data_IF_608212741302
#
_entry.id   IF_608212741302
#
_cell.length_a   1.000
_cell.length_b   1.000
_cell.length_c   1.000
_cell.angle_alpha   90.00
_cell.angle_beta   90.00
_cell.angle_gamma   90.00
#
_symmetry.space_group_name_H-M   'P 1'
#
loop_
_entity.id
_entity.type
_entity.pdbx_description
1 polymer ?
#
# COMPACT_ATOMS: atom_id res chain seq x y z
N UNK A 1 48.60 -46.72 -3.11
CA UNK A 1 48.60 -46.46 -4.95
C UNK A 1 48.16 -44.55 -5.07
N UNK A 2 49.39 -44.48 -6.53
CA UNK A 2 49.55 -42.99 -6.26
C UNK A 2 48.23 -42.05 -6.95
N UNK A 3 47.29 -42.54 -6.77
CA UNK A 3 45.85 -41.56 -7.29
C UNK A 3 45.95 -40.70 -7.14
N UNK A 4 46.75 -39.72 -6.04
CA UNK A 4 47.09 -38.20 -6.63
C UNK A 4 47.88 -37.40 -7.35
N UNK A 5 48.71 -38.79 -7.94
CA UNK A 5 49.71 -37.76 -9.05
C UNK A 5 48.99 -38.29 -10.34
N UNK A 6 48.78 -39.47 -10.35
CA UNK A 6 48.11 -40.07 -11.96
C UNK A 6 46.82 -39.16 -12.61
N UNK A 7 46.17 -38.46 -11.76
CA UNK A 7 44.72 -38.32 -12.35
C UNK A 7 44.35 -36.94 -12.20
N UNK A 8 44.35 -36.53 -13.36
CA UNK A 8 43.97 -35.13 -13.81
C UNK A 8 43.04 -34.19 -12.82
N UNK A 9 42.93 -33.18 -12.91
CA UNK A 9 41.61 -32.23 -11.70
C UNK A 9 40.64 -32.79 -12.44
N UNK A 10 40.01 -32.49 -13.61
CA UNK A 10 38.78 -33.02 -14.53
C UNK A 10 38.38 -34.80 -14.82
N UNK A 11 39.78 -35.52 -14.06
CA UNK A 11 39.01 -36.99 -13.81
C UNK A 11 38.98 -37.21 -12.21
N UNK A 12 39.52 -36.49 -11.50
CA UNK A 12 38.86 -36.37 -9.87
C UNK A 12 37.24 -35.96 -10.13
N UNK A 13 37.21 -34.73 -10.75
CA UNK A 13 35.85 -34.31 -10.67
C UNK A 13 34.55 -35.26 -11.14
N UNK A 14 35.17 -36.06 -12.45
CA UNK A 14 34.32 -37.33 -12.97
C UNK A 14 34.30 -38.57 -12.34
N UNK A 15 35.39 -39.01 -11.41
CA UNK A 15 34.96 -39.68 -9.92
C UNK A 15 34.07 -39.16 -9.03
N UNK A 16 33.81 -37.71 -8.92
CA UNK A 16 33.30 -37.36 -7.56
C UNK A 16 31.92 -37.52 -8.19
N UNK A 17 31.42 -37.01 -9.41
CA UNK A 17 30.50 -37.15 -9.93
C UNK A 17 29.35 -38.99 -9.97
N UNK A 18 30.59 -39.91 -10.20
CA UNK A 18 29.89 -41.21 -9.92
C UNK A 18 29.64 -41.73 -8.50
N UNK A 19 30.52 -41.31 -7.60
CA UNK A 19 30.58 -41.31 -6.13
C UNK A 19 29.69 -40.63 -5.40
N UNK A 20 29.95 -39.35 -5.38
CA UNK A 20 28.72 -38.60 -4.61
C UNK A 20 28.77 -36.78 -5.37
N UNK A 21 27.87 -36.84 -5.62
CA UNK A 21 27.20 -35.96 -6.33
C UNK A 21 26.58 -34.63 -5.37
N UNK A 22 26.36 -35.27 -4.00
CA UNK A 22 26.64 -33.55 -2.81
C UNK A 22 27.88 -32.72 -2.78
N UNK A 23 29.02 -33.54 -3.19
CA UNK A 23 29.93 -32.64 -3.16
C UNK A 23 30.74 -31.95 -4.60
N UNK A 24 29.96 -32.18 -5.57
CA UNK A 24 30.36 -32.11 -7.09
C UNK A 24 30.35 -30.63 -7.50
N UNK A 25 29.33 -29.86 -6.37
CA UNK A 25 29.53 -28.40 -6.83
C UNK A 25 30.40 -27.72 -5.90
N UNK A 26 31.19 -27.90 -4.52
CA UNK A 26 32.11 -27.47 -4.34
C UNK A 26 33.30 -27.60 -5.15
N UNK A 27 33.37 -29.26 -5.64
CA UNK A 27 34.11 -29.26 -6.53
C UNK A 27 34.54 -29.37 -8.01
N UNK A 28 33.29 -28.51 -8.39
CA UNK A 28 33.29 -27.91 -9.46
C UNK A 28 33.56 -26.44 -9.50
N UNK A 29 33.24 -25.48 -8.50
CA UNK A 29 33.89 -23.87 -8.02
C UNK A 29 35.60 -24.12 -7.83
N UNK A 30 35.97 -25.51 -7.21
CA UNK A 30 37.50 -25.65 -7.34
C UNK A 30 38.26 -25.83 -8.43
N UNK A 31 37.72 -26.75 -9.51
CA UNK A 31 38.20 -26.85 -10.71
C UNK A 31 38.15 -25.45 -11.17
N UNK A 32 37.18 -25.19 -11.38
CA UNK A 32 37.06 -23.45 -12.19
C UNK A 32 38.24 -22.57 -11.74
N UNK A 33 38.17 -22.49 -10.15
CA UNK A 33 39.49 -21.59 -9.64
C UNK A 33 40.74 -22.17 -10.00
N UNK A 34 40.84 -23.09 -10.14
CA UNK A 34 42.44 -23.60 -10.35
C UNK A 34 42.84 -23.50 -11.67
N UNK A 35 41.83 -23.50 -12.54
CA UNK A 35 42.20 -23.72 -14.31
C UNK A 35 41.95 -22.54 -14.75
N UNK A 36 40.60 -21.38 -14.16
CA UNK A 36 40.52 -20.10 -14.57
C UNK A 36 40.49 -19.24 -13.64
N UNK A 37 40.67 -19.10 -12.60
CA UNK A 37 41.35 -18.35 -11.67
C UNK A 37 39.83 -18.20 -10.70
N UNK A 38 40.06 -17.38 -9.98
CA UNK A 38 38.93 -17.44 -8.45
C UNK A 38 37.64 -16.37 -9.09
N UNK A 39 38.51 -15.22 -9.84
CA UNK A 39 37.39 -14.35 -10.46
C UNK A 39 35.99 -14.78 -11.26
N UNK A 40 35.99 -16.69 -11.75
CA UNK A 40 35.32 -16.68 -12.25
C UNK A 40 34.06 -17.52 -11.12
N UNK A 41 34.23 -17.91 -10.36
CA UNK A 41 33.50 -18.43 -9.27
C UNK A 41 32.96 -17.26 -7.96
N UNK A 42 33.44 -16.47 -7.92
CA UNK A 42 32.95 -14.87 -7.04
C UNK A 42 31.99 -14.67 -7.80
N UNK A 43 30.74 -14.39 -7.55
CA UNK A 43 29.82 -13.06 -7.87
C UNK A 43 30.63 -11.83 -8.29
N UNK A 44 30.25 -11.33 -9.40
CA UNK A 44 30.75 -9.79 -9.53
C UNK A 44 30.30 -8.57 -8.37
N UNK A 45 31.31 -7.87 -7.59
CA UNK A 45 30.75 -6.95 -6.81
C UNK A 45 30.45 -5.72 -7.56
N UNK A 46 28.91 -5.89 -7.72
CA UNK A 46 28.23 -4.32 -8.57
C UNK A 46 28.83 -3.01 -7.65
N UNK A 47 29.35 -2.65 -8.73
CA UNK A 47 29.49 -0.91 -8.13
C UNK A 47 28.81 -0.20 -9.09
N UNK A 48 28.00 0.96 -8.81
CA UNK A 48 27.41 2.02 -9.47
C UNK A 48 28.14 2.61 -10.18
N UNK A 49 28.95 3.09 -9.72
CA UNK A 49 30.01 3.79 -10.27
C UNK A 49 30.75 3.54 -11.37
N UNK A 50 31.57 2.30 -11.83
CA UNK A 50 31.49 1.77 -12.83
C UNK A 50 30.77 1.22 -14.03
N UNK A 51 29.46 1.03 -13.33
CA UNK A 51 28.48 0.84 -14.25
C UNK A 51 27.58 2.54 -14.75
N UNK A 52 27.96 3.56 -14.34
CA UNK A 52 28.15 4.73 -14.61
C UNK A 52 28.96 5.55 -15.92
N UNK A 53 29.77 5.51 -14.70
CA UNK A 53 31.70 5.24 -16.06
C UNK A 53 31.33 4.23 -17.71
N UNK A 54 30.38 2.90 -17.69
CA UNK A 54 30.44 2.39 -18.54
C UNK A 54 29.15 2.86 -19.64
N UNK A 55 28.07 3.61 -18.81
CA UNK A 55 26.80 3.56 -19.41
C UNK A 55 27.37 4.99 -20.30
N UNK A 56 26.09 5.30 -21.37
CA UNK A 56 25.53 6.08 -21.90
C UNK A 56 24.15 6.92 -22.04
N UNK A 57 24.10 8.18 -22.71
CA UNK A 57 22.82 8.62 -22.69
C UNK A 57 21.69 8.06 -23.43
N UNK A 58 22.34 6.87 -24.80
CA UNK A 58 21.42 6.50 -25.54
C UNK A 58 21.58 4.45 -24.88
N UNK A 59 21.89 4.42 -23.78
CA UNK A 59 21.88 2.90 -23.61
C UNK A 59 21.06 3.46 -21.61
N UNK A 60 20.09 2.72 -21.42
CA UNK A 60 19.16 2.59 -20.67
C UNK A 60 19.53 1.77 -19.67
N UNK A 61 20.26 2.25 -18.02
CA UNK A 61 20.54 0.67 -17.14
C UNK A 61 19.70 0.55 -16.42
N UNK A 62 19.05 -0.74 -16.57
CA UNK A 62 17.86 -1.41 -15.49
C UNK A 62 18.61 -2.55 -14.74
N UNK A 63 18.00 -2.14 -13.51
CA UNK A 63 18.39 -2.76 -12.32
C UNK A 63 17.22 -3.57 -12.00
N UNK A 64 17.61 -5.14 -11.78
CA UNK A 64 16.50 -6.09 -11.39
C UNK A 64 16.63 -6.32 -9.88
N UNK A 65 15.29 -5.64 -8.87
CA UNK A 65 15.50 -6.64 -7.46
C UNK A 65 14.96 -7.70 -7.43
N UNK A 66 15.89 -8.33 -5.92
CA UNK A 66 15.24 -9.16 -5.53
C UNK A 66 14.24 -8.33 -4.20
N UNK A 67 13.39 -9.56 -3.63
CA UNK A 67 13.06 -8.52 -2.57
C UNK A 67 13.91 -8.26 -0.94
N UNK A 68 13.70 -6.99 -0.97
CA UNK A 68 14.58 -6.74 0.64
C UNK A 68 15.95 -5.89 -0.27
N UNK A 69 16.09 -5.57 -1.29
CA UNK A 69 17.00 -5.27 -1.87
C UNK A 69 16.37 -3.85 -2.72
N UNK A 70 17.07 -2.73 -2.52
CA UNK A 70 16.60 -1.37 -3.13
C UNK A 70 18.08 -0.84 -3.14
N UNK A 71 18.41 -0.38 -4.52
CA UNK A 71 19.26 0.01 -5.22
C UNK A 71 19.17 1.74 -4.78
N UNK A 72 17.82 2.90 -4.39
CA UNK A 72 17.81 3.85 -4.69
C UNK A 72 18.89 4.93 -3.56
N UNK A 73 19.19 4.35 -2.40
CA UNK A 73 20.19 4.86 -1.68
C UNK A 73 21.30 5.26 -2.53
N UNK A 74 22.22 4.10 -2.92
CA UNK A 74 23.30 4.05 -3.26
C UNK A 74 23.23 4.80 -4.60
N UNK A 75 22.33 5.03 -5.04
CA UNK A 75 22.01 5.97 -6.57
C UNK A 75 22.06 7.14 -6.23
N UNK A 76 21.24 7.62 -5.40
CA UNK A 76 21.24 8.59 -4.85
C UNK A 76 22.58 9.67 -4.02
N UNK A 77 23.32 8.13 -3.75
CA UNK A 77 24.66 8.81 -3.34
C UNK A 77 25.81 8.92 -4.51
N UNK A 78 25.41 8.36 -5.20
CA UNK A 78 26.66 8.37 -6.83
C UNK A 78 25.97 9.86 -7.73
N UNK A 79 24.79 9.96 -7.32
CA UNK A 79 24.10 11.33 -8.18
C UNK A 79 24.73 12.92 -7.13
N UNK A 80 24.71 12.56 -5.97
CA UNK A 80 25.56 13.43 -4.87
C UNK A 80 27.24 13.49 -5.66
N UNK A 81 27.71 12.51 -5.13
CA UNK A 81 29.52 12.25 -5.98
C UNK A 81 29.50 12.65 -7.53
N UNK A 82 28.90 12.64 -8.18
CA UNK A 82 28.72 12.64 -9.74
C UNK A 82 29.01 14.44 -10.15
N UNK A 83 27.95 14.65 -8.95
CA UNK A 83 27.29 16.50 -8.78
C UNK A 83 25.96 16.64 -9.53
N UNK A 84 25.35 15.49 -9.68
CA UNK A 84 24.18 15.38 -10.42
C UNK A 84 23.08 15.57 -9.15
N UNK A 85 24.00 15.68 -7.94
CA UNK A 85 22.02 15.99 -6.33
C UNK A 85 21.28 17.34 -7.15
N UNK A 86 20.43 17.13 -6.08
CA UNK A 86 19.22 18.17 -6.03
C UNK A 86 18.62 17.71 -7.34
N UNK A 87 17.79 18.83 -8.18
CA UNK A 87 16.72 19.11 -8.85
C UNK A 87 16.81 18.32 -10.25
N UNK A 88 18.30 17.58 -10.31
CA UNK A 88 18.95 17.53 -11.83
C UNK A 88 18.20 15.80 -11.80
N UNK A 89 18.45 14.94 -10.50
CA UNK A 89 18.01 13.60 -10.32
C UNK A 89 16.52 13.27 -10.17
N UNK A 90 16.06 13.29 -11.05
CA UNK A 90 14.05 12.75 -10.97
C UNK A 90 13.76 11.47 -11.13
N UNK A 91 13.23 11.35 -9.20
CA UNK A 91 12.66 9.62 -9.42
C UNK A 91 11.26 9.17 -9.95
N UNK A 92 10.98 8.28 -10.73
CA UNK A 92 9.46 7.97 -11.33
C UNK A 92 9.16 7.01 -10.67
N UNK A 93 8.47 6.83 -9.83
CA UNK A 93 8.00 5.10 -9.71
C UNK A 93 6.99 5.00 -11.02
N UNK A 94 6.85 3.95 -11.30
CA UNK A 94 6.18 3.32 -12.08
C UNK A 94 4.94 2.63 -11.60
N UNK A 95 3.53 3.11 -11.79
CA UNK A 95 2.65 2.75 -10.88
C UNK A 95 1.21 3.49 -11.69
N UNK A 96 0.21 2.94 -11.25
CA UNK A 96 -1.03 3.36 -12.18
C UNK A 96 -1.63 4.74 -11.90
N UNK A 97 -1.52 5.13 -12.65
CA UNK A 97 -1.69 6.71 -12.65
C UNK A 97 -0.80 7.92 -12.73
N UNK A 98 0.38 7.87 -13.46
CA UNK A 98 1.57 8.91 -13.41
C UNK A 98 1.06 10.40 -13.77
N UNK A 99 0.01 10.95 -13.65
CA UNK A 99 -0.04 12.09 -13.58
C UNK A 99 -0.71 12.76 -11.63
N UNK A 100 -0.30 12.59 -10.65
CA UNK A 100 0.31 13.60 -9.48
C UNK A 100 1.27 13.24 -8.84
N UNK A 101 1.76 14.03 -8.57
CA UNK A 101 3.23 14.58 -7.03
C UNK A 101 2.36 13.18 -6.15
N UNK A 102 3.49 12.04 -5.80
CA UNK A 102 2.81 11.04 -4.76
C UNK A 102 2.54 12.05 -3.32
N UNK A 103 1.67 12.38 -3.23
CA UNK A 103 0.67 12.95 -1.87
C UNK A 103 0.45 11.46 -1.58
N UNK A 104 1.80 11.00 -1.43
CA UNK A 104 1.05 9.42 0.54
C UNK A 104 0.21 10.16 0.93
N UNK A 105 -1.23 9.52 1.65
CA UNK A 105 -1.90 10.52 2.27
C UNK A 105 -1.12 10.39 3.71
N UNK A 106 -1.41 11.64 4.24
CA UNK A 106 -0.92 11.73 5.65
C UNK A 106 -0.44 10.31 6.46
N UNK A 107 0.57 10.52 7.18
CA UNK A 107 -0.05 9.25 8.31
C UNK A 107 -0.62 9.86 9.12
N UNK A 108 -1.82 9.34 9.14
CA UNK A 108 -2.56 9.10 11.09
C UNK A 108 -4.06 10.25 10.62
N UNK A 109 -5.19 9.61 11.24
CA UNK A 109 -6.56 10.18 10.88
C UNK A 109 -7.08 11.39 10.91
N UNK A 110 -6.32 12.01 11.89
CA UNK A 110 -6.28 13.12 12.07
C UNK A 110 -5.60 14.35 11.21
N UNK A 111 -4.67 13.71 10.43
CA UNK A 111 -3.84 14.37 9.16
C UNK A 111 -4.51 14.12 8.08
N UNK A 112 -4.79 12.88 7.79
CA UNK A 112 -5.92 12.65 6.70
C UNK A 112 -7.23 13.32 6.80
N UNK A 113 -8.16 13.62 7.93
CA UNK A 113 -9.30 14.55 7.87
C UNK A 113 -8.97 16.21 7.73
N UNK A 114 -7.55 16.62 8.44
CA UNK A 114 -7.01 17.55 7.94
C UNK A 114 -6.94 18.21 6.29
N UNK A 115 -6.12 16.79 5.64
CA UNK A 115 -5.79 17.06 4.46
C UNK A 115 -7.22 17.33 3.58
N UNK A 116 -8.16 16.37 3.80
CA UNK A 116 -9.77 16.42 3.25
C UNK A 116 -10.35 17.55 3.31
N UNK A 117 -10.47 17.99 4.66
CA UNK A 117 -11.22 19.09 4.93
C UNK A 117 -10.28 20.50 4.16
N UNK A 118 -9.22 20.62 4.03
CA UNK A 118 -8.34 21.84 3.78
C UNK A 118 -8.54 21.71 2.08
N UNK A 119 -8.94 20.85 1.66
CA UNK A 119 -8.74 20.78 0.42
C UNK A 119 -10.36 21.32 -0.74
N UNK A 120 -11.01 21.14 0.54
CA UNK A 120 -12.98 21.72 0.21
C UNK A 120 -13.21 23.28 0.68
N UNK A 121 -13.40 23.71 -0.24
CA UNK A 121 -13.15 24.97 -0.46
C UNK A 121 -14.76 25.39 -0.13
N UNK A 122 -14.90 26.85 0.59
CA UNK A 122 -15.77 27.24 1.56
C UNK A 122 -16.84 27.63 0.87
N UNK A 123 -16.81 28.15 -0.56
CA UNK A 123 -17.58 27.88 -1.50
C UNK A 123 -18.88 26.77 -1.29
N UNK A 124 -17.84 25.39 -1.93
CA UNK A 124 -18.63 24.01 -1.64
C UNK A 124 -19.09 23.66 -0.23
N UNK A 125 -18.80 24.57 0.79
CA UNK A 125 -19.41 23.87 2.64
C UNK A 125 -20.71 25.08 2.22
N UNK A 126 -21.28 25.82 1.87
CA UNK A 126 -22.11 27.14 1.10
C UNK A 126 -23.07 26.87 0.11
N UNK A 127 -22.72 25.82 -0.42
CA UNK A 127 -23.66 25.50 -1.87
C UNK A 127 -25.16 24.90 -1.30
N UNK A 128 -25.29 24.14 -0.45
CA UNK A 128 -26.68 23.43 0.43
C UNK A 128 -26.79 24.50 1.07
N UNK A 129 -28.49 24.83 1.10
CA UNK A 129 -28.61 25.93 2.37
C UNK A 129 -29.45 24.96 3.48
N UNK A 130 -29.35 23.29 3.27
CA UNK A 130 -29.79 22.43 4.43
C UNK A 130 -28.62 22.61 5.78
N UNK A 131 -29.23 22.79 7.20
CA UNK A 131 -28.07 22.81 7.89
C UNK A 131 -27.78 21.41 8.48
N UNK A 132 -28.06 20.64 8.14
CA UNK A 132 -27.04 19.25 8.50
C UNK A 132 -26.16 18.83 7.26
N UNK A 133 -25.97 20.01 5.81
CA UNK A 133 -25.26 19.13 5.34
C UNK A 133 -23.30 19.69 5.77
N UNK A 134 -23.18 20.59 6.42
CA UNK A 134 -21.72 20.75 6.84
C UNK A 134 -21.40 19.37 7.93
N UNK A 135 -22.66 19.27 8.39
CA UNK A 135 -21.90 18.05 9.69
C UNK A 135 -21.83 17.17 9.08
N UNK A 136 -22.67 16.99 7.75
CA UNK A 136 -22.62 15.48 7.04
C UNK A 136 -21.67 15.54 6.00
N UNK A 137 -21.39 15.99 5.45
CA UNK A 137 -19.74 16.75 4.68
C UNK A 137 -18.82 16.09 5.82
N UNK A 138 -18.63 17.14 6.88
CA UNK A 138 -17.88 16.37 8.22
C UNK A 138 -17.50 14.68 8.32
N UNK A 139 -18.94 14.21 8.44
CA UNK A 139 -18.94 12.73 8.61
C UNK A 139 -18.19 12.06 7.67
N UNK A 140 -18.44 12.68 6.23
CA UNK A 140 -18.43 11.73 4.87
C UNK A 140 -16.46 11.93 5.17
N UNK A 141 -16.11 13.16 5.48
CA UNK A 141 -14.80 13.34 5.25
C UNK A 141 -14.06 12.35 6.69
N UNK A 142 -14.15 12.46 7.54
CA UNK A 142 -14.20 11.10 8.55
C UNK A 142 -14.15 9.80 8.04
N UNK A 143 -15.11 9.40 7.57
CA UNK A 143 -15.51 8.53 6.88
C UNK A 143 -14.30 8.23 5.75
N UNK A 144 -13.92 8.79 4.80
CA UNK A 144 -12.68 9.34 3.50
C UNK A 144 -11.64 8.59 4.14
N UNK A 145 -11.09 9.13 5.59
CA UNK A 145 -9.96 9.39 6.11
C UNK A 145 -10.02 7.89 6.93
N UNK A 146 -10.69 7.24 7.64
CA UNK A 146 -10.84 5.57 8.44
C UNK A 146 -10.47 4.55 7.04
N UNK A 147 -10.98 5.03 6.14
CA UNK A 147 -11.18 4.33 4.78
C UNK A 147 -9.53 4.28 4.76
N UNK A 148 -9.05 5.25 4.48
CA UNK A 148 -7.45 5.57 3.82
C UNK A 148 -6.60 4.88 4.69
N UNK A 149 -6.76 4.93 5.96
CA UNK A 149 -5.90 4.35 7.62
C UNK A 149 -5.95 3.31 7.68
N UNK A 150 -7.29 2.63 6.58
CA UNK A 150 -7.26 1.03 7.01
C UNK A 150 -6.79 0.48 5.72
N UNK A 151 -6.43 0.89 4.68
CA UNK A 151 -5.93 -0.04 4.17
C UNK A 151 -4.22 -0.25 4.13
N UNK A 152 -3.77 0.40 5.51
CA UNK A 152 -2.30 0.30 5.85
C UNK A 152 -2.23 -1.04 6.23
N UNK A 153 -3.11 -1.66 6.25
CA UNK A 153 -3.19 -3.56 7.17
C UNK A 153 -3.77 -4.24 6.37
N UNK A 154 -3.66 -3.80 5.02
CA UNK A 154 -3.18 -4.63 4.31
C UNK A 154 -4.37 -5.71 4.39
N UNK A 155 -3.97 -7.10 4.04
CA UNK A 155 -5.25 -8.47 4.70
C UNK A 155 -5.98 -8.12 5.76
N UNK A 156 -5.17 -7.39 6.62
CA UNK A 156 -5.78 -7.41 7.83
C UNK A 156 -7.17 -6.40 7.82
N UNK A 157 -7.28 -5.58 7.21
CA UNK A 157 -7.78 -3.93 7.27
C UNK A 157 -9.30 -4.54 5.76
N UNK A 158 -8.77 -5.28 4.85
CA UNK A 158 -9.45 -5.50 3.99
C UNK A 158 -9.52 -7.11 3.23
N UNK A 159 -10.47 -7.57 2.92
CA UNK A 159 -10.01 -8.88 1.89
C UNK A 159 -10.21 -8.82 0.68
N UNK A 160 -10.93 -7.76 -0.06
CA UNK A 160 -10.61 -7.09 -1.20
C UNK A 160 -10.20 -5.50 -0.83
N UNK A 161 -9.40 -5.10 -1.19
CA UNK A 161 -8.88 -3.67 -1.44
C UNK A 161 -9.77 -2.38 -2.01
N UNK A 162 -10.68 -1.94 -1.61
CA UNK A 162 -11.57 -1.00 -2.23
C UNK A 162 -10.85 0.31 -2.49
N UNK A 163 -10.65 0.81 -3.62
CA UNK A 163 -9.89 2.24 -3.62
C UNK A 163 -10.63 3.48 -3.66
N UNK A 164 -11.42 3.75 -2.03
CA UNK A 164 -12.00 5.27 -2.57
C UNK A 164 -11.51 5.97 -2.53
N UNK A 165 -11.41 6.67 -3.55
CA UNK A 165 -10.61 7.88 -3.60
C UNK A 165 -11.05 9.32 -3.64
N UNK A 166 -10.10 10.43 -4.54
CA UNK A 166 -10.90 11.72 -4.04
C UNK A 166 -12.16 11.92 -4.57
N UNK A 167 -11.73 10.92 -6.15
CA UNK A 167 -13.36 11.61 -6.62
C UNK A 167 -14.45 10.67 -6.68
N UNK A 168 -14.27 9.66 -5.40
CA UNK A 168 -15.29 9.10 -5.22
C UNK A 168 -16.37 10.14 -3.88
N UNK A 169 -15.31 10.69 -2.57
CA UNK A 169 -15.42 11.46 -2.12
C UNK A 169 -15.97 12.79 -2.97
N UNK A 170 -15.53 13.48 -3.84
CA UNK A 170 -16.42 14.52 -4.17
C UNK A 170 -17.96 14.55 -5.23
N UNK A 171 -17.74 12.98 -5.31
CA UNK A 171 -19.00 12.35 -5.81
C UNK A 171 -19.82 12.03 -5.09
N UNK A 172 -19.62 11.79 -3.78
CA UNK A 172 -20.21 11.87 -2.54
C UNK A 172 -20.63 12.66 -1.46
N UNK A 173 -20.18 13.72 -1.51
CA UNK A 173 -20.53 15.15 -1.72
C UNK A 173 -21.64 15.98 -2.18
N UNK A 174 -21.57 15.84 -3.82
CA UNK A 174 -22.17 16.25 -4.44
C UNK A 174 -23.69 15.35 -4.51
N UNK A 175 -23.70 14.05 -4.12
CA UNK A 175 -24.89 13.35 -3.66
C UNK A 175 -25.67 13.78 -2.81
N UNK A 176 -24.58 14.27 -1.45
CA UNK A 176 -25.21 14.71 -0.36
C UNK A 176 -25.87 16.46 -0.67
N UNK A 177 -25.34 17.02 -1.57
CA UNK A 177 -25.66 17.81 -2.13
C UNK A 177 -27.32 18.01 -2.35
N UNK A 178 -27.30 17.31 -3.69
CA UNK A 178 -28.65 17.29 -4.25
C UNK A 178 -29.56 16.71 -3.82
N UNK A 179 -29.21 15.95 -2.70
CA UNK A 179 -30.68 15.33 -1.53
C UNK A 179 -31.12 16.10 -0.68
N UNK A 180 -30.40 17.18 -0.25
CA UNK A 180 -30.48 17.75 0.85
C UNK A 180 -31.02 19.15 0.27
N UNK A 181 -30.15 19.23 -0.68
CA UNK A 181 -31.27 20.32 -1.44
C UNK A 181 -32.72 20.37 -1.47
N UNK A 182 -32.75 19.21 -2.33
CA UNK A 182 -34.22 18.51 -2.91
C UNK A 182 -34.93 18.58 -1.71
N UNK A 183 -34.73 18.28 -0.33
CA UNK A 183 -35.21 17.56 0.91
C UNK A 183 -35.86 19.35 1.40
N UNK A 184 -34.49 20.45 1.34
CA UNK A 184 -34.92 21.59 2.17
C UNK A 184 -36.16 22.24 0.96
N UNK A 185 -36.33 22.01 -0.48
CA UNK A 185 -36.90 22.50 -1.13
C UNK A 185 -38.31 22.05 -1.15
N UNK A 186 -38.76 20.90 -0.67
CA UNK A 186 -39.63 20.21 -0.29
C UNK A 186 -39.99 20.68 1.04
N UNK A 187 -39.29 21.00 1.74
CA UNK A 187 -39.77 21.78 2.92
C UNK A 187 -39.77 20.65 4.15
N UNK A 188 -39.19 19.20 3.82
CA UNK A 188 -38.77 18.26 4.77
C UNK A 188 -37.99 18.19 5.60
N UNK A 189 -37.96 18.62 6.79
CA UNK A 189 -37.31 18.27 7.87
C UNK A 189 -35.99 17.12 7.73
N UNK A 190 -37.00 16.03 7.20
CA UNK A 190 -35.99 14.62 7.67
C UNK A 190 -35.40 14.40 6.47
N UNK A 191 -33.83 14.04 6.59
CA UNK A 191 -32.71 13.82 6.18
C UNK A 191 -33.45 12.33 5.44
N UNK A 192 -33.18 11.74 4.10
CA UNK A 192 -33.47 10.48 3.67
C UNK A 192 -31.84 9.63 3.61
N UNK A 193 -32.44 9.08 5.05
CA UNK A 193 -31.52 8.42 5.46
C UNK A 193 -31.00 6.81 4.39
N UNK A 194 -32.08 6.54 3.86
CA UNK A 194 -32.68 5.15 3.17
C UNK A 194 -31.64 5.44 2.15
N UNK A 195 -31.87 6.67 1.47
CA UNK A 195 -31.33 6.58 -0.02
C UNK A 195 -30.38 7.38 0.28
N UNK A 196 -29.52 8.28 1.12
CA UNK A 196 -28.28 8.47 1.47
C UNK A 196 -27.42 7.04 1.53
N UNK A 197 -27.39 6.29 2.76
CA UNK A 197 -27.05 5.27 2.91
C UNK A 197 -26.90 3.81 2.09
N UNK A 198 -28.22 4.30 0.90
CA UNK A 198 -28.23 3.15 -0.25
C UNK A 198 -26.97 3.79 -1.02
N UNK A 199 -27.05 5.04 -1.78
CA UNK A 199 -26.19 5.33 -2.95
C UNK A 199 -24.79 5.85 -2.05
N UNK A 200 -24.24 6.23 -1.04
CA UNK A 200 -23.05 6.13 -0.40
C UNK A 200 -22.73 4.72 -0.65
N UNK A 201 -23.55 3.52 -0.06
CA UNK A 201 -23.10 2.32 0.31
C UNK A 201 -22.82 1.49 -1.22
N UNK A 202 -23.63 1.97 -2.14
CA UNK A 202 -23.09 1.46 -3.34
C UNK A 202 -22.35 2.11 -4.46
N UNK A 203 -22.18 3.62 -4.11
CA UNK A 203 -21.02 4.33 -4.84
C UNK A 203 -19.61 3.92 -4.04
N UNK A 204 -19.66 3.49 -2.26
CA UNK A 204 -18.37 2.94 -2.23
C UNK A 204 -18.10 1.90 -2.13
N UNK A 205 -18.61 1.41 -2.87
CA UNK A 205 -19.03 -0.79 -2.65
C UNK A 205 -18.68 -1.02 -1.28
N UNK A 206 -19.22 -0.68 -0.50
CA UNK A 206 -18.51 -0.96 1.00
C UNK A 206 -20.02 -1.93 1.32
N UNK A 207 -21.26 -1.34 0.98
CA UNK A 207 -21.88 -2.58 1.18
C UNK A 207 -22.04 -4.11 0.76
N UNK A 208 -21.30 -4.46 -0.29
CA UNK A 208 -21.48 -6.27 -0.57
C UNK A 208 -19.98 -7.42 0.49
N UNK A 209 -19.49 -6.55 0.65
CA UNK A 209 -18.04 -7.21 2.16
C UNK A 209 -18.65 -6.70 3.63
N UNK A 210 -18.67 -5.69 3.49
CA UNK A 210 -19.01 -5.40 5.42
C UNK A 210 -19.81 -6.67 6.08
N UNK A 211 -21.26 -6.12 5.63
CA UNK A 211 -22.42 -7.01 6.38
C UNK A 211 -22.10 -8.57 6.33
N UNK A 212 -21.61 -9.32 5.64
CA UNK A 212 -21.44 -10.87 6.00
C UNK A 212 -20.02 -11.05 6.60
N UNK A 213 -19.36 -10.15 7.01
CA UNK A 213 -18.17 -10.32 7.18
C UNK A 213 -18.48 -10.16 9.14
N UNK A 214 -19.34 -8.57 9.38
CA UNK A 214 -19.62 -8.42 10.70
C UNK A 214 -20.56 -9.36 11.51
N UNK A 215 -21.69 -9.45 10.67
CA UNK A 215 -22.76 -10.81 10.83
C UNK A 215 -22.38 -12.02 11.41
N UNK A 216 -21.10 -12.40 10.74
CA UNK A 216 -20.20 -13.73 10.80
C UNK A 216 -19.62 -13.93 12.15
N UNK A 217 -18.93 -12.68 12.46
CA UNK A 217 -17.90 -12.50 13.74
C UNK A 217 -18.69 -12.39 15.32
N UNK A 218 -19.70 -11.46 14.92
CA UNK A 218 -20.56 -11.52 15.86
C UNK A 218 -20.75 -12.48 16.68
N UNK A 219 -21.27 -14.01 15.36
CA UNK A 219 -21.65 -14.99 16.57
C UNK A 219 -20.55 -16.20 16.93
N UNK A 220 -19.46 -15.77 16.77
CA UNK A 220 -18.27 -16.56 17.24
C UNK A 220 -17.57 -15.85 18.22
N UNK A 221 -17.96 -14.78 18.65
CA UNK A 221 -17.74 -13.76 20.17
C UNK A 221 -18.25 -14.53 20.95
N UNK A 222 -17.74 -15.66 21.55
CA UNK A 222 -17.69 -16.41 22.72
C UNK A 222 -16.75 -16.96 23.37
N UNK A 223 -15.32 -16.24 22.42
CA UNK A 223 -14.09 -17.40 22.93
C UNK A 223 -13.22 -15.79 23.75
N UNK A 224 -13.10 -15.82 24.27
CA UNK A 224 -12.20 -14.46 24.76
C UNK A 224 -10.38 -14.63 24.54
N UNK A 225 -10.43 -13.68 23.59
CA UNK A 225 -8.70 -13.20 23.44
C UNK A 225 -8.20 -12.54 24.13
N UNK A 226 -6.84 -13.36 25.15
CA UNK A 226 -6.28 -12.73 25.61
C UNK A 226 -6.51 -11.06 26.06
N UNK A 227 -7.15 -9.90 27.22
CA UNK A 227 -6.73 -8.83 27.10
C UNK A 227 -5.62 -7.80 26.70
N UNK A 228 -5.01 -7.51 26.34
CA UNK A 228 -3.74 -6.41 26.16
C UNK A 228 -2.73 -6.93 24.92
N UNK A 229 -3.10 -7.88 23.84
CA UNK A 229 -1.89 -8.18 23.04
C UNK A 229 -2.19 -7.39 21.87
N UNK A 230 -2.98 -6.68 21.28
CA UNK A 230 -2.92 -5.74 20.63
C UNK A 230 -3.98 -4.21 20.69
N UNK A 231 -3.17 -3.25 21.30
CA UNK A 231 -4.21 -2.25 21.70
C UNK A 231 -5.14 -1.84 20.05
N UNK A 232 -4.18 -1.44 19.21
CA UNK A 232 -4.33 -1.51 17.55
C UNK A 232 -5.65 -2.02 16.67
N UNK A 233 -5.65 -3.18 17.40
CA UNK A 233 -6.78 -3.79 16.61
C UNK A 233 -7.83 -3.62 17.09
N UNK A 234 -8.13 -3.94 18.91
CA UNK A 234 -9.28 -3.22 19.44
C UNK A 234 -9.41 -1.54 19.38
N UNK A 235 -8.82 -0.82 19.17
CA UNK A 235 -9.50 0.43 18.51
C UNK A 235 -9.74 0.66 17.24
N UNK A 236 -9.12 0.07 15.99
CA UNK A 236 -9.78 -0.02 14.55
C UNK A 236 -11.05 -1.58 14.41
N UNK A 237 -11.40 -1.85 15.65
CA UNK A 237 -13.17 -2.51 15.81
C UNK A 237 -13.90 -1.24 16.38
N UNK A 238 -13.32 -0.98 17.34
CA UNK A 238 -14.31 0.27 18.38
C UNK A 238 -14.41 1.45 17.45
N UNK A 239 -13.64 1.96 16.64
CA UNK A 239 -14.05 2.80 15.30
C UNK A 239 -14.28 2.70 14.03
N UNK A 240 -14.41 1.36 13.80
CA UNK A 240 -16.18 0.64 12.92
C UNK A 240 -17.20 0.39 13.82
N UNK A 241 -17.33 0.29 15.21
CA UNK A 241 -18.50 0.25 16.06
C UNK A 241 -18.72 1.77 16.05
N UNK A 242 -18.20 2.70 16.32
CA UNK A 242 -18.29 3.96 16.84
C UNK A 242 -18.92 4.87 15.44
N UNK A 243 -18.65 4.39 14.39
CA UNK A 243 -18.63 5.15 12.92
C UNK A 243 -20.38 4.48 12.33
N UNK A 244 -20.33 2.95 13.25
CA UNK A 244 -21.80 2.38 12.87
C UNK A 244 -22.53 3.03 13.38
N UNK A 245 -22.46 3.23 14.77
CA UNK A 245 -23.15 4.12 16.08
C UNK A 245 -23.50 5.42 15.31
N UNK A 246 -22.71 6.01 14.61
CA UNK A 246 -22.29 7.27 13.78
C UNK A 246 -23.65 7.73 12.98
N UNK A 247 -24.05 6.60 12.50
CA UNK A 247 -24.71 6.22 11.28
C UNK A 247 -26.30 5.64 11.82
N UNK A 248 -26.42 5.57 12.56
CA UNK A 248 -27.70 5.20 13.06
C UNK A 248 -28.59 5.85 13.70
N UNK A 249 -30.03 6.21 13.05
CA UNK A 249 -31.05 6.82 13.63
C UNK A 249 -31.21 7.13 15.47
N UNK A 250 -31.02 8.33 15.97
CA UNK A 250 -31.99 8.02 17.30
C UNK A 250 -33.20 7.23 17.42
N UNK A 251 -34.00 6.71 16.51
CA UNK A 251 -35.19 6.36 16.69
C UNK A 251 -35.00 4.93 16.71
N UNK A 252 -33.84 4.22 16.35
CA UNK A 252 -33.76 2.75 17.10
C UNK A 252 -32.61 2.38 18.84
N UNK A 253 -33.03 3.27 19.51
CA UNK A 253 -32.84 2.90 21.18
C UNK A 253 -33.56 3.07 21.24
N UNK A 254 -34.85 1.68 21.29
CA UNK A 254 -36.06 1.66 22.84
C UNK A 254 -35.93 0.27 22.83
#
# INVERSE_FOLDING_TARGET
MQYQDNLTNFQKLLLLRCFRVDRLYRAVMDYVSLTMSEKYVQPPVISFEAVFEQSSPYSPVVFILSPGSDPVSDLMKLAERTGFGGDRLKFLAMGQGQEKVVTEPPNGLKLNMRATYFKIPEEALEQCPHPAFKSLVYVLAFFHAVVQERRKFGKVGWNVPYDFNESDFQVCMEILNTYLTKAFEQNDDKIPWSSLKYLIGEVSACSVTQEHLMVKESRSMTLPFPHGQYPQVELAQNLSWATLKLLRSPEQVT
#
